data_IF_084693008429
#
_entry.id   IF_084693008429
#
_cell.length_a   1.000
_cell.length_b   1.000
_cell.length_c   1.000
_cell.angle_alpha   90.00
_cell.angle_beta   90.00
_cell.angle_gamma   90.00
#
_symmetry.space_group_name_H-M   'P 1'
#
loop_
_entity.id
_entity.type
_entity.pdbx_description
1 polymer ?
#
# COMPACT_ATOMS: atom_id res chain seq x y z
N UNK A 1 -20.23 27.56 -6.38
CA UNK A 1 -18.28 27.10 -6.42
C UNK A 1 -18.18 26.92 -5.33
N UNK A 2 -17.58 25.99 -4.39
CA UNK A 2 -16.78 25.99 -3.85
C UNK A 2 -15.84 26.64 -3.90
N UNK A 3 -15.59 27.75 -3.35
CA UNK A 3 -13.91 28.52 -3.47
C UNK A 3 -13.03 27.39 -3.00
N UNK A 4 -12.22 27.13 -4.02
CA UNK A 4 -11.30 25.99 -3.95
C UNK A 4 -10.19 26.89 -3.00
N UNK A 5 -9.66 25.68 -1.81
CA UNK A 5 -9.07 26.47 -0.70
C UNK A 5 -7.54 26.63 -0.87
N UNK A 6 -7.20 27.85 -1.06
CA UNK A 6 -5.98 28.49 -0.96
C UNK A 6 -5.43 27.53 -0.41
N UNK A 7 -5.09 27.59 0.63
CA UNK A 7 -4.47 26.89 1.83
C UNK A 7 -4.25 25.45 1.70
N UNK A 8 -5.48 24.68 1.71
CA UNK A 8 -4.75 23.48 1.35
C UNK A 8 -3.79 23.78 -0.28
N UNK A 9 -4.24 23.83 -1.39
CA UNK A 9 -2.88 24.34 -2.54
C UNK A 9 -1.69 24.31 -1.74
N UNK A 10 -1.44 25.19 -1.42
CA UNK A 10 -0.42 26.36 -0.58
C UNK A 10 0.52 25.05 -0.02
N UNK A 11 -0.19 23.97 1.03
CA UNK A 11 -0.27 23.20 1.69
C UNK A 11 0.56 21.92 0.31
N UNK A 12 -0.47 21.53 -0.10
CA UNK A 12 -0.08 20.81 -1.09
C UNK A 12 1.61 20.94 -1.57
N UNK A 13 1.40 21.93 -2.18
CA UNK A 13 2.72 23.12 -2.97
C UNK A 13 4.27 22.61 -2.24
N UNK A 14 3.97 22.87 -0.95
CA UNK A 14 4.87 22.69 -0.10
C UNK A 14 5.48 21.37 0.19
N UNK A 15 4.01 20.55 0.90
CA UNK A 15 4.69 19.13 0.89
C UNK A 15 5.60 18.17 -0.22
N UNK A 16 6.36 17.58 0.13
CA UNK A 16 7.08 17.30 1.57
C UNK A 16 8.54 18.11 2.03
N UNK A 17 8.45 19.14 1.23
CA UNK A 17 9.84 19.89 1.34
C UNK A 17 9.72 21.17 2.30
N UNK A 18 8.64 21.75 2.39
CA UNK A 18 8.40 22.74 3.52
C UNK A 18 7.81 22.39 4.76
N UNK A 19 8.24 21.66 5.44
CA UNK A 19 6.87 20.94 6.75
C UNK A 19 6.44 22.02 7.65
N UNK A 20 6.95 23.25 7.76
CA UNK A 20 6.26 24.17 8.60
C UNK A 20 5.33 25.24 8.09
N UNK A 21 5.93 25.50 6.57
CA UNK A 21 4.74 26.20 6.10
C UNK A 21 3.63 25.29 5.62
N UNK A 22 3.91 23.87 5.29
CA UNK A 22 2.98 22.84 5.08
C UNK A 22 1.78 22.78 5.72
N UNK A 23 2.26 22.48 7.25
CA UNK A 23 1.12 22.64 8.85
C UNK A 23 0.57 23.83 8.96
N UNK A 24 1.27 25.22 8.91
CA UNK A 24 0.82 26.27 8.99
C UNK A 24 -0.56 26.30 7.86
N UNK A 25 -0.20 26.07 6.52
CA UNK A 25 -1.72 25.95 5.39
C UNK A 25 -2.34 25.31 6.22
N UNK A 26 -2.16 24.13 6.16
CA UNK A 26 -3.27 22.39 6.89
C UNK A 26 -3.88 23.57 8.07
N UNK A 27 -3.06 24.23 9.07
CA UNK A 27 -4.00 24.83 9.99
C UNK A 27 -5.06 25.64 9.81
N UNK A 28 -4.63 26.69 8.86
CA UNK A 28 -5.41 27.86 8.20
C UNK A 28 -6.73 27.02 7.55
N UNK A 29 -6.19 25.85 6.17
CA UNK A 29 -7.68 25.18 5.91
C UNK A 29 -8.48 24.14 6.51
N UNK A 30 -7.82 23.78 7.56
CA UNK A 30 -8.93 23.18 8.47
C UNK A 30 -9.71 24.12 9.74
N UNK A 31 -9.31 25.24 9.58
CA UNK A 31 -9.93 26.34 10.20
C UNK A 31 -11.20 26.89 9.46
N UNK A 32 -10.96 26.76 8.61
CA UNK A 32 -12.13 27.25 7.83
C UNK A 32 -12.94 26.46 7.32
N UNK A 33 -12.38 24.94 7.10
CA UNK A 33 -13.36 23.62 6.72
C UNK A 33 -12.84 22.07 7.23
N UNK A 34 -13.32 22.11 8.30
CA UNK A 34 -12.83 21.00 9.52
C UNK A 34 -13.49 19.45 9.09
N UNK A 35 -14.12 19.73 8.06
CA UNK A 35 -14.53 18.71 7.24
C UNK A 35 -13.91 18.16 5.80
N UNK A 36 -12.76 18.98 5.49
CA UNK A 36 -12.08 18.79 4.29
C UNK A 36 -10.91 17.59 4.61
N UNK A 37 -11.42 16.74 3.59
CA UNK A 37 -11.25 15.08 3.39
C UNK A 37 -9.70 15.23 3.03
N UNK A 38 -8.95 15.89 2.36
CA UNK A 38 -7.64 15.89 1.79
C UNK A 38 -7.01 16.73 2.71
N UNK A 39 -7.56 17.73 3.25
CA UNK A 39 -7.00 18.07 4.80
C UNK A 39 -6.04 17.16 5.38
N UNK A 40 -7.41 17.00 6.25
CA UNK A 40 -7.34 15.54 7.00
C UNK A 40 -6.41 14.58 6.27
N UNK A 41 -6.23 14.07 4.86
CA UNK A 41 -5.34 13.28 4.92
C UNK A 41 -3.65 14.28 4.54
N UNK A 42 -3.84 15.14 4.13
CA UNK A 42 -2.54 15.39 3.90
C UNK A 42 -1.78 15.25 5.51
N UNK A 43 -2.52 15.89 6.38
CA UNK A 43 -1.90 15.77 7.74
C UNK A 43 -1.60 14.70 8.42
N UNK A 44 -2.52 13.57 8.15
CA UNK A 44 -2.30 12.01 8.59
C UNK A 44 -1.04 11.99 7.86
N UNK A 45 -0.84 12.09 6.75
CA UNK A 45 0.44 11.75 5.96
C UNK A 45 1.89 12.76 6.30
N UNK A 46 1.52 13.90 7.07
CA UNK A 46 2.79 14.21 7.57
C UNK A 46 3.33 13.65 9.17
N UNK A 47 2.01 13.31 10.02
CA UNK A 47 2.19 12.49 10.82
C UNK A 47 2.75 11.19 11.03
N UNK A 48 2.66 10.52 9.61
CA UNK A 48 3.17 8.78 9.34
C UNK A 48 4.15 8.82 8.87
N UNK A 49 4.28 9.71 7.42
CA UNK A 49 5.69 9.67 6.75
C UNK A 49 7.04 10.59 7.41
N UNK A 50 6.68 11.94 7.82
CA UNK A 50 7.11 12.73 8.32
C UNK A 50 8.07 12.64 10.02
N UNK A 51 6.94 12.18 10.80
CA UNK A 51 6.96 12.18 12.28
C UNK A 51 7.01 10.94 12.90
N UNK A 52 6.80 10.28 12.17
CA UNK A 52 6.46 8.85 12.72
C UNK A 52 5.83 8.42 13.42
N UNK A 53 4.32 9.19 13.76
CA UNK A 53 3.43 9.56 14.89
C UNK A 53 2.36 8.63 14.12
N UNK A 54 2.19 7.49 13.86
CA UNK A 54 1.54 6.60 13.13
C UNK A 54 0.21 6.32 14.47
N UNK A 55 -0.22 6.89 15.49
CA UNK A 55 -1.33 6.10 16.25
C UNK A 55 -2.16 7.89 15.80
N UNK A 56 -1.61 9.40 15.59
CA UNK A 56 -1.66 10.09 15.63
C UNK A 56 -2.46 10.15 13.63
N UNK A 57 -1.55 9.88 12.84
CA UNK A 57 -2.28 9.43 11.70
C UNK A 57 -3.18 8.88 11.57
N UNK A 58 -2.85 7.88 12.24
CA UNK A 58 -4.99 6.68 12.14
C UNK A 58 -6.05 7.57 12.75
N UNK A 59 -6.02 8.64 13.67
CA UNK A 59 -6.60 9.48 13.84
C UNK A 59 -7.23 10.49 12.86
N UNK A 60 -6.53 10.77 12.23
CA UNK A 60 -6.65 11.98 10.95
C UNK A 60 -7.00 11.11 9.45
N UNK A 61 -6.97 10.09 9.78
CA UNK A 61 -7.40 9.17 8.61
C UNK A 61 -8.98 8.25 8.78
N UNK A 62 -9.09 8.14 10.18
CA UNK A 62 -10.27 7.68 10.17
C UNK A 62 -11.41 8.71 10.21
N UNK A 63 -11.00 9.97 11.06
CA UNK A 63 -11.76 11.36 10.79
C UNK A 63 -12.03 11.64 9.65
N UNK A 64 -10.97 11.63 8.64
CA UNK A 64 -11.55 11.72 6.94
C UNK A 64 -12.40 10.83 6.39
N UNK A 65 -12.02 9.47 6.66
CA UNK A 65 -13.17 8.69 5.96
C UNK A 65 -14.29 8.47 6.87
N UNK A 66 -14.03 9.13 7.81
CA UNK A 66 -16.05 9.15 8.76
C UNK A 66 -16.82 10.25 7.87
N UNK A 67 -15.86 11.41 7.44
CA UNK A 67 -16.91 12.53 6.65
C UNK A 67 -16.64 12.34 5.27
N UNK A 68 -16.11 11.27 4.77
CA UNK A 68 -16.33 10.78 3.37
C UNK A 68 -15.78 9.42 3.21
N UNK A 69 -16.39 7.95 3.40
CA UNK A 69 -15.87 6.71 3.07
C UNK A 69 -15.57 6.63 1.77
N UNK A 70 -16.13 7.12 0.52
CA UNK A 70 -15.42 7.04 -0.50
C UNK A 70 -14.22 8.33 -1.41
N UNK A 71 -13.62 8.67 -0.23
CA UNK A 71 -12.07 9.18 -0.98
C UNK A 71 -11.37 8.27 -0.99
N UNK A 72 -11.48 7.93 -2.15
CA UNK A 72 -10.36 6.71 -2.73
C UNK A 72 -9.01 6.72 -2.58
N UNK A 73 -8.21 7.99 -2.36
CA UNK A 73 -6.83 8.77 -2.29
C UNK A 73 -6.51 8.13 -0.97
N UNK A 74 -7.48 8.09 0.45
CA UNK A 74 -7.04 7.83 1.56
C UNK A 74 -6.46 6.57 1.99
N UNK A 75 -7.02 5.61 1.24
CA UNK A 75 -6.92 4.00 1.44
C UNK A 75 -5.93 3.71 1.34
N UNK A 76 -4.72 4.20 0.36
CA UNK A 76 -3.46 3.82 -0.22
C UNK A 76 -2.37 4.30 1.32
N UNK A 77 -2.70 5.34 1.87
CA UNK A 77 -1.97 6.07 2.61
C UNK A 77 -2.54 5.50 4.02
N UNK A 78 -3.33 5.15 4.11
CA UNK A 78 -3.80 4.47 5.61
C UNK A 78 -3.90 3.17 5.56
N UNK A 79 -3.48 2.47 4.92
CA UNK A 79 -3.32 0.58 4.81
C UNK A 79 -1.62 1.12 5.27
N UNK A 80 -0.64 1.65 4.52
CA UNK A 80 0.98 2.32 4.09
C UNK A 80 0.92 2.34 5.76
N UNK A 81 0.19 3.43 6.48
CA UNK A 81 0.62 3.66 7.99
C UNK A 81 -0.02 2.59 8.63
N UNK A 82 -0.92 1.63 8.75
CA UNK A 82 -1.40 0.43 10.20
C UNK A 82 -0.17 -0.55 9.49
N UNK A 83 0.56 -0.39 8.19
CA UNK A 83 1.14 -1.65 7.66
C UNK A 83 2.93 -1.11 8.98
N UNK A 84 3.23 0.31 8.60
CA UNK A 84 4.87 0.41 9.22
C UNK A 84 4.39 0.93 10.40
N UNK A 85 2.79 0.58 11.31
CA UNK A 85 2.69 0.16 12.37
C UNK A 85 2.55 -0.93 13.45
N UNK A 86 2.88 -1.72 12.20
CA UNK A 86 2.18 -3.41 12.59
C UNK A 86 0.94 -3.49 13.13
N UNK A 87 0.19 -2.63 12.61
CA UNK A 87 -1.34 -3.38 12.79
C UNK A 87 -1.93 -4.06 11.56
N UNK A 88 -1.19 -4.93 11.50
CA UNK A 88 -1.78 -5.94 10.35
C UNK A 88 -2.88 -6.21 10.03
N UNK A 89 -3.75 -6.56 11.29
CA UNK A 89 -4.87 -7.40 11.10
C UNK A 89 -6.08 -5.95 10.60
N UNK A 90 -5.99 -4.71 11.28
CA UNK A 90 -6.74 -3.65 10.82
C UNK A 90 -6.46 -3.00 9.15
N UNK A 91 -4.53 -3.04 8.75
CA UNK A 91 -5.02 -3.27 7.27
C UNK A 91 -5.23 -4.25 6.50
N UNK A 92 -5.29 -5.36 7.04
CA UNK A 92 -5.78 -5.94 6.12
C UNK A 92 -7.68 -6.35 5.91
N UNK A 93 -8.33 -6.06 7.18
CA UNK A 93 -9.96 -5.30 7.12
C UNK A 93 -9.45 -4.21 6.33
N UNK A 94 -8.92 -2.88 6.36
CA UNK A 94 -9.13 -1.78 5.50
C UNK A 94 -8.69 -2.29 4.04
N UNK A 95 -7.71 -3.03 3.87
CA UNK A 95 -8.26 -3.90 2.46
C UNK A 95 -8.85 -4.32 2.19
N UNK A 96 -9.21 -4.80 2.60
CA UNK A 96 -10.89 -5.80 1.81
C UNK A 96 -11.47 -5.46 1.69
N UNK A 97 -11.74 -4.07 2.61
CA UNK A 97 -13.01 -3.07 2.30
C UNK A 97 -12.52 -1.85 1.12
N UNK A 98 -11.73 -1.77 1.29
CA UNK A 98 -10.77 -0.99 0.07
C UNK A 98 -11.66 -1.13 -1.21
N UNK A 99 -11.09 -2.51 -1.85
CA UNK A 99 -11.54 -3.47 -3.25
C UNK A 99 -12.73 -3.20 -3.23
N UNK A 100 -13.79 -2.97 -2.04
CA UNK A 100 -15.22 -2.52 -2.12
C UNK A 100 -16.00 -1.57 -2.76
N UNK A 101 -14.80 -0.63 -2.38
CA UNK A 101 -14.86 1.07 -2.87
C UNK A 101 -14.87 1.26 -4.42
N UNK A 102 -16.00 1.54 -4.60
CA UNK A 102 -15.95 2.33 -6.55
C UNK A 102 -14.68 3.28 -6.84
N UNK A 103 -14.24 3.18 -7.29
CA UNK A 103 -12.78 4.14 -7.91
C UNK A 103 -11.59 4.19 -7.21
N UNK A 104 -11.04 3.18 -6.39
CA UNK A 104 -10.29 2.78 -5.38
C UNK A 104 -9.28 2.33 -6.73
N UNK A 105 -7.74 2.62 -6.55
CA UNK A 105 -6.81 1.59 -7.29
C UNK A 105 -6.59 0.21 -7.12
N UNK A 106 -7.45 -0.86 -7.64
CA UNK A 106 -7.67 -2.11 -6.99
C UNK A 106 -5.92 -2.82 -6.86
N UNK A 107 -5.17 -2.43 -8.26
CA UNK A 107 -4.38 -2.51 -8.47
C UNK A 107 -3.14 -2.27 -7.57
N UNK A 108 -3.04 -0.82 -6.64
CA UNK A 108 -2.34 -0.47 -5.55
C UNK A 108 -2.72 -1.18 -4.77
N UNK A 109 -3.81 -1.35 -4.20
CA UNK A 109 -4.30 -1.72 -2.62
C UNK A 109 -3.85 -3.44 -2.93
N UNK A 110 -3.85 -4.15 -3.70
CA UNK A 110 -3.38 -5.78 -3.99
C UNK A 110 -1.59 -5.45 -3.79
N UNK A 111 -1.17 -4.55 -4.61
CA UNK A 111 0.35 -4.29 -3.75
C UNK A 111 0.41 -4.31 -2.49
N UNK A 112 0.07 -3.49 -1.96
CA UNK A 112 0.31 -3.46 -0.48
C UNK A 112 -0.39 -4.64 -0.07
N UNK A 113 -1.50 -5.78 -0.44
CA UNK A 113 -2.13 -6.52 0.40
C UNK A 113 -0.58 -7.90 0.34
N UNK A 114 0.05 -7.95 -1.25
CA UNK A 114 1.01 -8.40 -1.41
C UNK A 114 2.02 -7.92 -0.17
N UNK A 115 2.98 -7.31 -0.30
CA UNK A 115 3.85 -6.62 1.15
C UNK A 115 3.10 -6.93 2.51
N UNK A 116 1.99 -7.12 2.49
CA UNK A 116 1.46 -7.31 4.06
C UNK A 116 1.89 -8.94 3.83
N UNK A 117 1.24 -9.60 2.91
CA UNK A 117 1.39 -11.12 3.46
C UNK A 117 2.70 -11.42 3.08
N UNK A 118 3.87 -10.81 2.73
CA UNK A 118 5.42 -10.81 2.71
C UNK A 118 5.90 -10.45 3.75
N UNK A 119 5.35 -9.56 4.83
CA UNK A 119 5.17 -9.47 6.42
C UNK A 119 4.72 -10.85 7.17
N UNK A 120 3.95 -10.88 7.01
CA UNK A 120 3.43 -11.83 7.70
C UNK A 120 3.98 -13.62 7.42
N UNK A 121 5.06 -13.53 6.52
CA UNK A 121 5.38 -14.63 6.01
C UNK A 121 4.21 -16.25 5.23
N UNK A 122 3.54 -15.61 4.86
CA UNK A 122 1.95 -16.25 4.17
C UNK A 122 2.91 -15.79 2.71
N UNK A 123 3.98 -16.49 1.92
CA UNK A 123 4.55 -16.43 0.78
C UNK A 123 4.06 -17.24 -0.03
N UNK A 124 3.33 -18.54 0.41
CA UNK A 124 2.59 -18.85 -0.87
C UNK A 124 1.11 -17.92 -1.15
N UNK A 125 0.61 -17.71 -0.54
CA UNK A 125 -0.62 -17.06 -0.69
C UNK A 125 -0.13 -15.44 -1.43
N UNK A 126 1.05 -14.89 -0.88
CA UNK A 126 1.48 -13.62 -1.33
C UNK A 126 1.88 -14.23 -3.40
N UNK A 127 2.18 -15.47 -3.02
CA UNK A 127 2.75 -15.50 -4.49
C UNK A 127 1.26 -16.14 -5.38
N UNK A 128 0.30 -16.49 -5.09
CA UNK A 128 -0.61 -16.89 -5.87
C UNK A 128 -1.05 -15.41 -5.65
N UNK A 129 -1.04 -14.20 -5.33
CA UNK A 129 -1.95 -12.67 -5.45
C UNK A 129 -1.21 -12.37 -6.36
N UNK A 130 -0.14 -12.46 -6.68
CA UNK A 130 0.76 -11.94 -7.40
C UNK A 130 0.37 -12.01 -9.11
N UNK A 131 0.25 -13.37 -8.99
CA UNK A 131 -0.22 -14.11 -10.89
C UNK A 131 -1.67 -13.39 -10.99
N UNK A 132 -2.93 -13.11 -9.83
CA UNK A 132 -3.83 -12.84 -10.32
C UNK A 132 -3.67 -10.84 -10.67
N UNK A 133 -2.84 -10.16 -9.61
CA UNK A 133 -2.79 -9.04 -10.15
C UNK A 133 -2.13 -8.89 -11.36
N UNK A 134 -1.37 -9.76 -11.95
CA UNK A 134 -0.40 -9.65 -13.31
C UNK A 134 -1.37 -9.65 -14.62
N UNK A 135 -2.97 -10.33 -14.16
CA UNK A 135 -4.16 -10.56 -15.06
C UNK A 135 -4.34 -9.33 -15.12
N UNK A 136 -4.51 -8.44 -14.14
CA UNK A 136 -5.36 -7.05 -13.72
C UNK A 136 -4.38 -5.75 -14.19
N UNK A 137 -3.25 -5.85 -14.34
CA UNK A 137 -2.32 -5.19 -14.89
C UNK A 137 -2.19 -4.70 -16.35
N UNK A 138 -2.71 -3.41 -16.47
CA UNK A 138 -3.31 -3.17 -18.02
C UNK A 138 -1.87 -2.13 -18.23
N UNK A 139 -1.16 -1.62 -17.66
CA UNK A 139 0.19 -0.90 -17.78
C UNK A 139 1.62 -1.00 -16.92
N UNK A 140 2.37 -0.42 -17.49
CA UNK A 140 4.19 -0.95 -16.56
C UNK A 140 4.08 -0.15 -15.35
N UNK A 141 2.97 0.31 -14.70
CA UNK A 141 3.41 1.39 -13.54
C UNK A 141 3.46 0.52 -12.21
N UNK A 142 2.97 -0.87 -12.13
CA UNK A 142 3.37 -1.58 -11.34
C UNK A 142 4.14 -2.65 -11.50
N UNK A 143 5.00 -2.94 -12.99
CA UNK A 143 5.62 -4.30 -13.33
C UNK A 143 6.96 -4.19 -12.60
N UNK A 144 7.22 -3.47 -12.39
CA UNK A 144 8.67 -3.26 -11.81
C UNK A 144 8.65 -3.98 -9.86
N UNK A 145 7.53 -3.32 -9.22
CA UNK A 145 7.00 -4.26 -8.27
C UNK A 145 6.63 -5.67 -8.23
N UNK A 146 5.69 -5.71 -8.90
CA UNK A 146 5.43 -7.05 -8.99
C UNK A 146 6.67 -7.63 -9.24
N UNK A 147 7.56 -7.46 -9.97
CA UNK A 147 8.70 -8.25 -10.49
C UNK A 147 9.87 -8.67 -9.33
N UNK A 148 9.82 -7.41 -8.48
CA UNK A 148 11.00 -7.15 -7.28
C UNK A 148 9.99 -8.01 -6.31
N UNK A 149 9.08 -8.23 -5.48
CA UNK A 149 7.91 -8.82 -5.02
C UNK A 149 7.91 -10.66 -4.89
N UNK A 150 7.92 -10.85 -6.64
CA UNK A 150 7.94 -12.23 -6.68
C UNK A 150 9.45 -12.88 -6.16
N UNK A 151 10.25 -12.19 -6.91
CA UNK A 151 12.07 -12.28 -6.97
C UNK A 151 12.10 -12.61 -5.53
N UNK A 152 11.70 -11.71 -4.71
CA UNK A 152 11.93 -11.38 -2.97
C UNK A 152 11.52 -13.16 -2.39
N UNK A 153 10.30 -13.15 -3.03
CA UNK A 153 8.86 -14.21 -2.35
C UNK A 153 9.64 -15.76 -2.50
N UNK A 154 10.03 -15.85 -4.30
CA UNK A 154 10.23 -16.62 -4.92
C UNK A 154 11.72 -17.29 -3.80
N UNK A 155 12.80 -16.18 -3.53
CA UNK A 155 13.59 -16.63 -2.49
C UNK A 155 13.25 -17.11 -1.49
N UNK A 156 12.38 -16.32 -0.54
CA UNK A 156 12.37 -16.46 0.64
C UNK A 156 11.35 -17.71 0.70
N UNK A 157 10.54 -18.67 -0.01
CA UNK A 157 10.11 -20.00 -0.37
C UNK A 157 11.12 -20.95 -0.27
N UNK A 158 11.96 -20.43 -1.12
CA UNK A 158 13.23 -21.40 -0.95
C UNK A 158 14.05 -22.00 0.51
N UNK A 159 14.40 -21.07 0.78
CA UNK A 159 14.66 -20.84 2.50
C UNK A 159 13.90 -21.75 3.42
N UNK A 160 12.62 -21.47 3.06
CA UNK A 160 11.59 -22.10 4.27
C UNK A 160 11.13 -23.41 3.65
N UNK A 161 11.16 -23.64 2.38
CA UNK A 161 10.93 -24.90 1.90
C UNK A 161 12.29 -25.72 1.19
N UNK A 162 13.28 -25.98 1.36
CA UNK A 162 14.98 -26.52 1.10
C UNK A 162 14.45 -27.90 0.23
N UNK A 163 13.46 -28.76 0.98
CA UNK A 163 13.24 -30.20 0.33
C UNK A 163 12.58 -29.87 -1.42
N UNK A 164 11.97 -29.32 -1.53
CA UNK A 164 10.86 -29.08 -2.97
C UNK A 164 12.30 -28.91 -3.90
N UNK A 165 13.04 -28.15 -3.52
CA UNK A 165 14.00 -27.90 -4.82
C UNK A 165 15.13 -28.73 -5.43
N UNK A 166 15.27 -29.46 -3.99
CA UNK A 166 16.64 -31.36 -4.32
C UNK A 166 15.39 -32.20 -5.08
N UNK A 167 14.01 -32.33 -5.05
CA UNK A 167 13.25 -32.81 -5.65
C UNK A 167 12.95 -32.50 -7.29
N UNK A 168 12.95 -31.13 -7.28
CA UNK A 168 12.85 -30.61 -9.06
C UNK A 168 13.89 -30.83 -9.65
N UNK A 169 15.29 -30.83 -8.86
CA UNK A 169 16.53 -30.38 -9.91
C UNK A 169 17.13 -31.68 -9.93
N UNK A 170 16.26 -32.77 -9.14
CA UNK A 170 16.60 -34.03 -9.39
C UNK A 170 15.92 -34.88 -10.78
N UNK A 171 14.42 -34.30 -10.69
CA UNK A 171 13.37 -34.11 -12.08
C UNK A 171 13.58 -33.81 -13.21
N UNK A 172 14.67 -32.73 -13.10
CA UNK A 172 15.04 -32.17 -14.29
C UNK A 172 16.21 -32.85 -14.99
N UNK A 173 17.21 -33.50 -13.97
CA UNK A 173 18.69 -34.38 -14.46
C UNK A 173 17.83 -35.48 -14.80
N UNK A 174 17.09 -36.01 -14.27
CA UNK A 174 16.52 -37.10 -15.19
C UNK A 174 15.86 -36.91 -16.27
N UNK A 175 15.21 -35.79 -17.04
CA UNK A 175 14.68 -35.69 -17.47
C UNK A 175 15.86 -35.11 -18.84
N UNK A 176 17.03 -34.49 -18.53
CA UNK A 176 17.77 -34.05 -19.59
C UNK A 176 18.96 -35.41 -19.95
N UNK A 177 18.71 -36.70 -19.27
CA UNK A 177 19.67 -38.28 -19.11
C UNK A 177 18.61 -39.04 -20.13
N UNK A 178 17.77 -38.66 -20.75
CA UNK A 178 16.47 -39.60 -20.95
C UNK A 178 16.00 -38.84 -22.31
N UNK A 179 16.81 -37.58 -22.70
CA UNK A 179 16.50 -37.02 -23.67
C UNK A 179 17.70 -37.06 -25.00
N UNK A 180 18.78 -37.71 -24.23
CA UNK A 180 19.80 -37.74 -24.99
C UNK A 180 20.27 -39.15 -25.38
N UNK A 181 19.48 -39.96 -25.55
CA UNK A 181 19.46 -41.22 -26.32
C UNK A 181 19.13 -41.42 -27.84
#
# INVERSE_FOLDING_TARGET
MKTIDKYLFQALDNYPYCLEETIESLDYALSYDDKNTMALCLYARIQAEQLSNYEEAKNYFQQALAININAVEIYSHYIQTLILNEDFEEAEKLINFALTVKGVNKVGILTQKIQLLEIKKEFKLAKKLIKEVRLQVVNSDFDHFIEQSKTRIDAKLKIVNPKNDKLKNKKKESKKRKGNK
#
